data_IF_915847386029
#
_entry.id   IF_915847386029
#
_cell.length_a   1.000
_cell.length_b   1.000
_cell.length_c   1.000
_cell.angle_alpha   90.00
_cell.angle_beta   90.00
_cell.angle_gamma   90.00
#
_symmetry.space_group_name_H-M   'P 1'
#
loop_
_entity.id
_entity.type
_entity.pdbx_description
1 polymer ?
#
# COMPACT_ATOMS: atom_id res chain seq x y z
N UNK A 1 -15.86 2.22 27.08
CA UNK A 1 -15.23 0.92 26.13
C UNK A 1 -15.54 1.45 24.63
N UNK A 2 -14.96 1.75 23.40
CA UNK A 2 -15.11 2.97 22.48
C UNK A 2 -14.94 1.66 21.70
N UNK A 3 -15.96 0.89 20.44
CA UNK A 3 -16.18 0.78 19.52
C UNK A 3 -14.98 0.79 18.63
N UNK A 4 -13.98 -0.20 18.66
CA UNK A 4 -13.08 0.32 17.03
C UNK A 4 -13.52 -0.16 15.93
N UNK A 5 -14.17 0.71 15.21
CA UNK A 5 -14.39 0.87 13.66
C UNK A 5 -13.88 -0.04 13.03
N UNK A 6 -14.12 -1.00 12.26
CA UNK A 6 -13.52 -1.87 11.46
C UNK A 6 -13.80 -1.43 9.79
N UNK A 7 -13.44 -0.57 9.60
CA UNK A 7 -13.33 0.19 8.25
C UNK A 7 -12.26 -0.64 7.06
N UNK A 8 -12.77 -1.40 6.22
CA UNK A 8 -12.41 -2.13 5.01
C UNK A 8 -11.28 -2.71 4.74
N UNK A 9 -11.02 -3.54 5.50
CA UNK A 9 -10.32 -4.83 5.38
C UNK A 9 -9.98 -5.11 3.78
N UNK A 10 -8.77 -4.57 2.70
CA UNK A 10 -8.53 -4.63 1.47
C UNK A 10 -9.81 -5.63 0.93
N UNK A 11 -10.77 -5.50 0.23
CA UNK A 11 -11.12 -6.69 -0.72
C UNK A 11 -10.26 -6.84 -1.36
N UNK A 12 -10.06 -8.13 -2.03
CA UNK A 12 -9.55 -9.01 -3.16
C UNK A 12 -11.16 -8.75 -3.84
N UNK A 13 -10.17 -8.69 -5.55
CA UNK A 13 -10.53 -9.26 -6.94
C UNK A 13 -9.29 -9.64 -7.56
N UNK A 14 -9.93 -11.14 -7.49
CA UNK A 14 -9.07 -11.75 -8.44
C UNK A 14 -9.62 -11.33 -9.99
N UNK A 15 -9.03 -10.63 -10.75
CA UNK A 15 -9.34 -10.38 -12.30
C UNK A 15 -8.36 -11.73 -12.85
N UNK A 16 -8.78 -12.99 -12.82
CA UNK A 16 -8.89 -14.05 -13.79
C UNK A 16 -8.69 -13.41 -15.05
N UNK A 17 -7.67 -13.23 -15.81
CA UNK A 17 -7.40 -13.39 -17.16
C UNK A 17 -7.53 -14.78 -17.88
N UNK A 18 -8.54 -14.82 -18.58
CA UNK A 18 -8.26 -16.42 -19.20
C UNK A 18 -7.54 -16.30 -19.93
N UNK A 19 -6.57 -17.35 -20.32
CA UNK A 19 -5.82 -17.81 -21.17
C UNK A 19 -6.32 -19.37 -21.61
N UNK A 20 -6.32 -19.90 -22.58
CA UNK A 20 -6.79 -21.01 -23.20
C UNK A 20 -6.23 -21.82 -23.51
N UNK A 21 -6.82 -23.34 -22.81
CA UNK A 21 -6.70 -24.54 -22.87
C UNK A 21 -5.50 -24.88 -22.13
N UNK A 22 -5.36 -25.64 -21.01
CA UNK A 22 -4.22 -26.78 -20.48
C UNK A 22 -5.17 -28.04 -20.96
N UNK A 23 -4.92 -28.64 -21.44
CA UNK A 23 -5.14 -30.13 -21.38
C UNK A 23 -5.18 -31.06 -20.12
N UNK A 24 -6.15 -31.85 -19.80
CA UNK A 24 -6.58 -32.89 -18.67
C UNK A 24 -5.68 -34.23 -18.55
N UNK A 25 -5.46 -34.28 -16.83
CA UNK A 25 -4.60 -35.46 -16.94
C UNK A 25 -4.17 -35.43 -15.77
N UNK A 26 -4.68 -35.59 -13.89
CA UNK A 26 -4.01 -36.76 -13.20
C UNK A 26 -4.93 -36.64 -12.01
N UNK A 27 -5.65 -37.67 -11.99
CA UNK A 27 -6.34 -38.23 -10.68
C UNK A 27 -5.78 -37.91 -9.33
N UNK A 28 -6.81 -37.16 -8.40
CA UNK A 28 -6.43 -37.21 -6.94
C UNK A 28 -5.39 -38.76 -6.16
N UNK A 29 -4.70 -38.70 -5.01
CA UNK A 29 -4.11 -39.45 -4.85
C UNK A 29 -3.23 -38.99 -3.40
N UNK A 30 -4.05 -39.91 -2.06
CA UNK A 30 -3.44 -39.48 -0.72
C UNK A 30 -1.87 -38.89 -0.38
N UNK A 31 -2.27 -37.82 0.74
CA UNK A 31 -0.95 -37.52 1.63
C UNK A 31 0.50 -37.46 1.03
N UNK A 32 1.05 -36.42 0.96
CA UNK A 32 2.63 -35.99 1.51
C UNK A 32 3.00 -34.49 1.83
N UNK A 33 3.27 -33.97 2.91
CA UNK A 33 4.16 -32.93 2.98
C UNK A 33 4.73 -32.08 2.03
N UNK A 34 4.76 -32.12 0.66
CA UNK A 34 5.16 -31.21 -0.21
C UNK A 34 4.02 -30.57 -1.43
N UNK A 35 4.06 -29.55 -1.15
CA UNK A 35 2.74 -28.46 -1.68
C UNK A 35 3.33 -26.90 -2.03
N UNK A 36 4.47 -26.43 -2.20
CA UNK A 36 5.50 -25.34 -2.26
C UNK A 36 5.96 -25.24 -4.19
N UNK A 37 5.96 -25.93 -5.23
CA UNK A 37 6.31 -25.88 -5.64
C UNK A 37 5.25 -26.41 -7.03
N UNK A 38 4.13 -25.01 -7.64
CA UNK A 38 4.07 -25.12 -8.74
C UNK A 38 2.86 -24.31 -9.52
N UNK A 39 1.93 -23.75 -8.17
CA UNK A 39 0.90 -23.06 -8.45
C UNK A 39 1.65 -21.50 -8.98
N UNK A 40 0.93 -20.44 -9.21
CA UNK A 40 1.47 -19.32 -10.10
C UNK A 40 1.23 -18.28 -8.60
N UNK A 41 2.82 -17.83 -8.42
CA UNK A 41 3.26 -17.60 -7.45
C UNK A 41 2.40 -16.09 -7.18
N UNK A 42 1.35 -15.78 -6.56
CA UNK A 42 0.38 -14.41 -6.09
C UNK A 42 1.09 -14.60 -4.87
N UNK A 43 2.11 -13.53 -4.20
CA UNK A 43 2.11 -13.77 -2.80
C UNK A 43 1.34 -12.11 -2.21
N UNK A 44 -0.09 -12.99 -1.70
CA UNK A 44 -0.92 -12.44 -1.57
C UNK A 44 -0.96 -12.69 0.40
N UNK A 45 -0.20 -12.18 1.04
CA UNK A 45 -0.09 -11.94 2.60
C UNK A 45 -1.83 -11.58 2.90
N UNK A 46 -2.71 -12.46 2.98
CA UNK A 46 -4.11 -12.22 3.63
C UNK A 46 -4.20 -12.23 5.57
N UNK A 47 -5.07 -11.67 6.09
CA UNK A 47 -5.85 -11.79 6.74
C UNK A 47 -6.85 -12.46 6.24
N UNK A 48 -7.16 -13.62 6.35
CA UNK A 48 -8.45 -14.61 5.64
C UNK A 48 -9.49 -13.51 5.87
N UNK A 49 -10.43 -13.29 4.68
CA UNK A 49 -11.70 -13.34 4.74
C UNK A 49 -12.33 -13.59 6.18
N UNK A 50 -13.87 -13.47 6.29
CA UNK A 50 -14.74 -13.70 7.19
C UNK A 50 -14.94 -15.22 6.29
N UNK A 51 -14.77 -16.56 6.18
CA UNK A 51 -15.06 -17.62 6.00
C UNK A 51 -15.95 -18.50 7.13
N UNK A 52 -17.59 -18.09 6.87
CA UNK A 52 -18.17 -19.12 7.65
C UNK A 52 -17.87 -20.18 8.03
N UNK A 53 -17.73 -20.50 9.14
CA UNK A 53 -17.47 -22.14 10.00
C UNK A 53 -15.93 -22.34 9.97
N UNK A 54 -14.87 -21.33 10.25
CA UNK A 54 -13.39 -21.60 10.50
C UNK A 54 -13.40 -20.87 11.83
N UNK A 55 -12.52 -21.13 12.63
CA UNK A 55 -12.71 -20.37 14.02
C UNK A 55 -11.78 -19.31 13.73
N UNK A 56 -12.07 -17.75 14.05
CA UNK A 56 -11.00 -17.42 14.15
C UNK A 56 -9.54 -17.48 14.29
N UNK A 57 -9.46 -18.19 15.14
CA UNK A 57 -7.98 -18.45 15.79
C UNK A 57 -7.03 -19.13 14.63
N UNK A 58 -7.64 -20.13 14.14
CA UNK A 58 -7.49 -20.83 12.93
C UNK A 58 -7.16 -20.06 11.68
N UNK A 59 -7.59 -19.13 10.96
CA UNK A 59 -7.90 -18.56 10.14
C UNK A 59 -6.60 -17.48 10.26
N UNK A 60 -6.58 -17.13 11.48
CA UNK A 60 -4.51 -16.01 11.78
C UNK A 60 -3.78 -16.50 12.41
N UNK A 61 -3.98 -17.92 12.75
CA UNK A 61 -2.60 -19.36 12.01
C UNK A 61 -2.68 -19.57 11.00
N UNK A 62 -3.08 -19.96 10.13
CA UNK A 62 -3.15 -20.10 8.56
C UNK A 62 -2.32 -19.12 7.75
N UNK A 63 -3.16 -17.93 8.40
CA UNK A 63 -2.20 -16.22 7.54
C UNK A 63 -1.15 -16.75 7.56
N UNK A 64 -0.92 -16.40 9.02
CA UNK A 64 0.46 -16.13 9.87
C UNK A 64 1.57 -17.29 9.18
N UNK A 65 1.30 -18.61 9.15
CA UNK A 65 2.24 -19.98 8.66
C UNK A 65 2.85 -19.00 6.78
N UNK A 66 1.53 -18.57 6.53
CA UNK A 66 1.62 -18.21 5.24
C UNK A 66 2.96 -17.05 4.58
N UNK A 67 2.69 -16.41 5.88
CA UNK A 67 3.73 -14.83 5.33
C UNK A 67 4.70 -15.00 6.03
N UNK A 68 5.16 -16.02 7.44
CA UNK A 68 6.60 -16.21 7.47
C UNK A 68 7.12 -17.05 6.29
N UNK A 69 7.01 -17.69 5.90
CA UNK A 69 7.51 -18.39 4.71
C UNK A 69 7.49 -17.62 3.18
N UNK A 70 6.57 -17.11 3.12
CA UNK A 70 6.03 -16.55 1.76
C UNK A 70 7.15 -14.46 1.54
N UNK A 71 7.32 -13.97 2.62
CA UNK A 71 7.69 -12.61 2.47
C UNK A 71 9.38 -12.93 2.10
N UNK A 72 9.81 -13.83 2.30
CA UNK A 72 11.45 -14.28 1.81
C UNK A 72 11.89 -14.67 0.78
N UNK A 73 10.39 -15.26 0.02
CA UNK A 73 10.35 -15.58 -1.78
C UNK A 73 10.28 -14.26 -2.33
N UNK A 74 10.88 -14.26 -3.80
CA UNK A 74 11.00 -13.19 -4.98
C UNK A 74 9.10 -13.62 -4.74
N UNK A 75 8.35 -11.99 -5.39
CA UNK A 75 6.75 -12.49 -6.10
C UNK A 75 6.63 -11.52 -7.11
N UNK A 76 5.30 -11.62 -7.76
CA UNK A 76 5.08 -10.49 -8.43
C UNK A 76 4.69 -9.08 -7.21
N UNK A 77 4.71 -7.92 -8.14
CA UNK A 77 4.44 -6.87 -7.28
C UNK A 77 2.95 -6.51 -7.21
N UNK A 78 2.28 -5.37 -6.82
CA UNK A 78 0.72 -5.15 -6.92
C UNK A 78 0.86 -4.78 -8.27
N UNK A 79 0.80 -4.26 -8.79
CA UNK A 79 0.69 -3.63 -10.52
C UNK A 79 1.03 -5.32 -11.59
N UNK A 80 1.18 -6.55 -10.62
CA UNK A 80 1.47 -7.96 -11.59
C UNK A 80 2.72 -7.97 -12.76
N UNK A 81 3.45 -7.10 -12.82
CA UNK A 81 4.20 -6.69 -13.74
C UNK A 81 5.55 -7.71 -13.28
N UNK A 82 6.49 -7.85 -12.75
CA UNK A 82 7.33 -8.11 -12.34
C UNK A 82 7.91 -9.30 -11.20
N UNK A 83 8.72 -9.78 -10.98
CA UNK A 83 8.86 -10.57 -9.82
C UNK A 83 10.50 -10.28 -9.42
N UNK A 84 10.70 -9.84 -8.19
CA UNK A 84 11.54 -9.47 -6.67
C UNK A 84 11.25 -8.99 -5.89
N UNK A 85 11.56 -8.86 -4.95
CA UNK A 85 11.23 -8.36 -3.62
C UNK A 85 10.90 -6.69 -3.67
N UNK A 86 9.92 -6.68 -3.17
CA UNK A 86 8.83 -5.49 -3.31
C UNK A 86 8.58 -4.76 -2.28
N UNK A 87 8.95 -3.42 -1.74
CA UNK A 87 8.62 -2.59 -0.90
C UNK A 87 7.64 -2.79 -0.10
N UNK A 88 6.30 -2.84 -1.53
CA UNK A 88 5.02 -2.85 -0.80
C UNK A 88 4.66 -3.87 -0.17
N UNK A 89 4.81 -5.37 -0.54
CA UNK A 89 4.76 -7.07 -0.37
C UNK A 89 5.57 -6.52 1.40
N UNK A 90 6.71 -6.31 0.92
CA UNK A 90 7.72 -6.90 2.39
C UNK A 90 6.85 -6.05 3.65
N UNK A 91 6.64 -4.73 3.57
CA UNK A 91 5.50 -3.85 4.48
C UNK A 91 4.03 -4.32 4.72
N UNK A 92 3.08 -4.60 3.84
CA UNK A 92 2.46 -5.60 4.22
C UNK A 92 2.70 -7.18 5.01
N UNK A 93 3.22 -7.83 4.27
CA UNK A 93 3.50 -8.54 5.17
C UNK A 93 4.38 -8.62 6.76
N UNK A 94 5.21 -7.80 6.93
CA UNK A 94 5.15 -7.04 8.06
C UNK A 94 4.30 -6.44 8.67
N UNK A 95 2.96 -5.80 8.71
CA UNK A 95 1.93 -5.57 9.28
C UNK A 95 0.94 -6.34 9.50
N UNK A 96 0.93 -7.40 8.92
CA UNK A 96 -0.08 -8.60 9.00
C UNK A 96 0.43 -9.48 9.96
N UNK A 97 1.92 -9.69 10.40
CA UNK A 97 2.98 -10.38 11.39
C UNK A 97 2.53 -9.76 12.53
N UNK A 98 2.45 -7.83 12.48
CA UNK A 98 2.29 -8.03 13.99
C UNK A 98 1.27 -7.73 14.22
N UNK A 99 0.34 -7.57 13.63
CA UNK A 99 -1.40 -8.17 13.61
C UNK A 99 -1.70 -9.39 14.45
N UNK A 100 -0.83 -10.23 13.68
CA UNK A 100 -1.02 -11.76 14.00
C UNK A 100 -0.20 -11.70 15.46
N UNK A 101 0.64 -11.06 15.56
CA UNK A 101 1.64 -11.63 16.47
C UNK A 101 0.35 -10.79 17.95
N UNK A 102 0.01 -9.53 18.03
CA UNK A 102 -1.02 -9.47 18.88
C UNK A 102 -2.46 -9.94 19.09
N UNK A 103 -2.66 -10.71 17.99
CA UNK A 103 -3.83 -11.40 18.06
C UNK A 103 -3.76 -12.75 18.88
N UNK A 104 -2.69 -13.47 18.28
CA UNK A 104 -1.66 -14.78 18.91
C UNK A 104 -1.84 -14.33 20.72
N UNK A 105 -1.30 -13.12 21.09
CA UNK A 105 -0.98 -12.96 22.83
C UNK A 105 -2.35 -13.01 22.91
N UNK A 106 -3.37 -12.18 22.65
CA UNK A 106 -4.52 -12.13 23.23
C UNK A 106 -5.49 -13.34 23.50
N UNK A 107 -4.92 -14.51 22.59
CA UNK A 107 -5.85 -16.06 22.67
C UNK A 107 -4.63 -16.62 23.58
N UNK A 108 -3.71 -16.12 23.96
CA UNK A 108 -2.36 -16.81 25.08
C UNK A 108 -1.59 -17.85 24.22
N UNK A 109 -1.82 -17.58 23.11
CA UNK A 109 -0.57 -18.49 22.12
C UNK A 109 0.51 -17.36 22.14
N UNK A 110 1.31 -17.60 23.53
CA UNK A 110 2.62 -16.08 23.59
C UNK A 110 3.77 -16.96 22.53
N UNK A 111 3.97 -18.37 22.70
CA UNK A 111 4.94 -18.67 21.60
C UNK A 111 4.87 -18.63 19.97
N UNK A 112 3.78 -18.66 19.62
CA UNK A 112 3.57 -18.56 18.21
C UNK A 112 3.74 -16.43 18.22
N UNK A 113 3.36 -15.82 19.33
CA UNK A 113 2.90 -14.44 18.89
C UNK A 113 4.56 -13.61 19.10
N UNK A 114 5.16 -14.30 19.92
CA UNK A 114 6.69 -13.77 19.65
C UNK A 114 7.74 -14.37 18.40
N UNK A 115 7.17 -15.61 17.82
CA UNK A 115 7.53 -15.55 16.44
C UNK A 115 7.29 -15.14 15.67
N UNK A 116 5.43 -14.45 15.42
CA UNK A 116 5.20 -13.44 14.38
C UNK A 116 6.14 -12.19 14.27
N UNK A 117 6.11 -11.55 16.12
CA UNK A 117 6.57 -10.13 16.32
C UNK A 117 8.02 -10.51 15.72
N UNK A 118 9.10 -11.20 16.04
CA UNK A 118 9.84 -11.64 15.25
C UNK A 118 10.40 -11.42 13.77
N UNK A 119 9.89 -12.22 13.28
CA UNK A 119 9.12 -12.24 11.55
C UNK A 119 9.19 -10.88 11.51
N UNK A 120 8.22 -9.94 11.87
CA UNK A 120 8.11 -9.10 11.21
C UNK A 120 9.01 -7.60 11.22
N UNK A 121 9.82 -8.16 12.39
CA UNK A 121 11.26 -7.23 13.00
C UNK A 121 12.64 -7.58 12.12
N UNK A 122 12.04 -8.44 11.35
CA UNK A 122 12.99 -9.48 9.98
C UNK A 122 12.87 -8.66 9.11
N UNK A 123 11.40 -8.44 8.53
CA UNK A 123 10.87 -7.91 7.47
C UNK A 123 11.43 -6.37 7.63
N UNK A 124 10.78 -5.65 8.64
CA UNK A 124 11.00 -4.13 8.59
C UNK A 124 13.15 -4.20 8.42
N UNK A 125 13.34 -4.63 9.30
CA UNK A 125 14.86 -4.56 8.88
C UNK A 125 15.29 -5.06 7.63
N UNK A 126 15.01 -5.47 6.72
CA UNK A 126 15.11 -6.27 5.33
C UNK A 126 14.75 -4.62 4.09
N UNK A 127 13.99 -4.26 4.82
CA UNK A 127 12.79 -2.89 4.01
C UNK A 127 14.29 -1.71 4.21
N UNK A 128 15.02 -2.16 5.38
CA UNK A 128 16.35 -0.52 5.19
C UNK A 128 17.37 -0.69 4.23
N UNK A 129 16.83 -1.51 3.61
CA UNK A 129 17.96 -1.78 2.26
C UNK A 129 16.92 -0.87 1.21
N UNK A 130 16.39 -0.42 1.19
CA UNK A 130 15.17 -0.13 0.44
C UNK A 130 15.46 1.28 0.22
N UNK A 131 16.20 2.00 1.56
CA UNK A 131 16.42 3.44 2.15
C UNK A 131 17.74 4.05 0.38
N UNK A 132 17.27 4.89 0.08
CA UNK A 132 18.62 5.25 -0.81
C UNK A 132 18.60 6.62 0.35
N UNK A 133 19.98 6.76 0.18
CA UNK A 133 20.10 7.92 1.00
C UNK A 133 21.06 8.92 -0.54
N UNK A 134 20.65 10.02 -0.37
CA UNK A 134 21.09 10.89 -1.32
C UNK A 134 22.16 12.00 -0.78
N UNK A 135 23.48 11.82 -0.87
CA UNK A 135 24.40 13.24 0.11
C UNK A 135 24.36 14.58 -0.31
N UNK A 136 24.07 14.66 -1.74
CA UNK A 136 23.81 16.09 -2.10
C UNK A 136 22.22 16.70 -2.05
N UNK A 137 21.85 17.84 -1.92
CA UNK A 137 20.61 18.75 -1.68
C UNK A 137 19.30 17.84 -2.33
N UNK A 138 19.30 16.38 -2.75
CA UNK A 138 18.03 16.03 -3.33
C UNK A 138 18.09 15.04 -1.95
N UNK A 139 16.68 15.17 -1.48
CA UNK A 139 15.92 14.69 -0.13
C UNK A 139 16.32 13.05 -0.59
N UNK A 140 16.64 12.31 0.79
CA UNK A 140 16.80 10.75 0.17
C UNK A 140 14.99 10.07 -0.69
N UNK A 141 15.13 8.66 -0.51
CA UNK A 141 14.09 7.87 -1.18
C UNK A 141 13.77 6.66 -0.71
N UNK A 142 12.76 5.85 -0.62
CA UNK A 142 12.78 4.56 -0.55
C UNK A 142 12.19 4.21 -2.48
N UNK A 143 13.30 2.74 -2.41
CA UNK A 143 12.98 2.02 -3.81
C UNK A 143 11.50 1.33 -4.01
N UNK A 144 11.06 1.08 -4.88
CA UNK A 144 10.28 0.18 -4.82
C UNK A 144 10.91 -1.35 -4.52
N UNK A 145 12.01 -1.54 -5.48
CA UNK A 145 12.67 -2.86 -5.52
C UNK A 145 13.99 -2.81 -5.58
N UNK A 146 14.81 -4.38 -4.73
CA UNK A 146 15.94 -4.13 -5.28
C UNK A 146 16.19 -5.12 -6.31
N UNK A 147 16.87 -4.73 -7.54
CA UNK A 147 17.55 -6.00 -8.47
C UNK A 147 18.27 -6.96 -7.95
N UNK A 148 19.03 -7.79 -8.02
CA UNK A 148 20.20 -8.64 -7.79
C UNK A 148 21.11 -8.00 -8.01
N UNK A 149 21.96 -7.27 -8.89
CA UNK A 149 22.98 -6.77 -9.47
C UNK A 149 22.76 -5.12 -8.57
N UNK A 150 22.24 -4.98 -7.93
CA UNK A 150 22.16 -3.72 -7.14
C UNK A 150 22.10 -2.64 -7.78
N UNK A 151 21.88 -2.74 -9.56
CA UNK A 151 21.75 -1.60 -10.01
C UNK A 151 20.38 -0.89 -9.95
N UNK A 152 20.42 0.62 -10.61
CA UNK A 152 19.16 1.44 -9.98
C UNK A 152 17.90 0.70 -11.26
N UNK A 153 16.93 0.26 -10.75
CA UNK A 153 16.07 -0.26 -11.58
C UNK A 153 15.53 0.92 -12.37
N UNK A 154 15.15 1.42 -13.98
CA UNK A 154 14.72 2.33 -14.10
C UNK A 154 13.70 2.52 -13.88
N UNK A 155 12.39 2.11 -12.95
CA UNK A 155 11.27 2.37 -12.15
C UNK A 155 11.94 2.15 -10.13
N UNK A 156 12.82 2.70 -9.66
CA UNK A 156 13.25 3.01 -8.49
C UNK A 156 12.49 3.84 -7.95
N UNK A 157 11.78 4.83 -8.12
CA UNK A 157 10.76 5.69 -7.93
C UNK A 157 9.25 5.41 -8.29
N UNK A 158 8.54 4.54 -7.53
CA UNK A 158 7.28 3.89 -7.38
C UNK A 158 6.32 4.98 -6.66
N UNK A 159 5.22 4.85 -7.15
CA UNK A 159 3.84 5.49 -6.35
C UNK A 159 3.30 4.23 -5.33
N UNK A 160 3.85 3.30 -5.71
CA UNK A 160 3.44 1.81 -4.59
C UNK A 160 3.94 1.72 -3.54
N UNK A 161 5.14 2.55 -3.24
CA UNK A 161 5.66 2.83 -1.47
C UNK A 161 4.81 3.37 -1.49
N UNK A 162 3.88 4.23 -1.30
CA UNK A 162 3.12 5.48 -0.96
C UNK A 162 1.54 4.86 -0.63
N UNK A 163 1.34 3.69 -1.06
CA UNK A 163 0.15 2.57 -0.57
C UNK A 163 0.67 1.43 0.75
N UNK A 164 1.76 1.50 0.25
CA UNK A 164 2.89 0.16 1.48
C UNK A 164 2.69 1.12 3.02
N UNK A 165 2.79 2.43 2.80
CA UNK A 165 2.63 3.45 3.96
C UNK A 165 0.91 3.53 4.59
N UNK A 166 0.22 3.55 3.85
CA UNK A 166 -1.19 4.15 3.89
C UNK A 166 -1.40 2.81 4.66
N UNK A 167 -1.67 1.33 3.68
CA UNK A 167 -2.77 0.13 3.82
C UNK A 167 -1.70 -0.49 5.41
N UNK A 168 -1.08 -0.31 5.45
CA UNK A 168 -0.10 -0.75 6.80
C UNK A 168 -0.73 0.19 7.84
N UNK A 169 -2.00 -0.56 8.63
CA UNK A 169 -2.78 0.25 9.26
C UNK A 169 -2.29 -0.07 10.73
N UNK A 170 -2.12 -0.47 11.27
CA UNK A 170 -1.62 -0.63 13.07
C UNK A 170 -0.57 0.73 13.58
N UNK A 171 -0.17 0.18 14.53
CA UNK A 171 0.82 1.02 15.15
C UNK A 171 2.10 1.21 15.10
N UNK A 172 3.13 0.58 13.97
CA UNK A 172 4.02 0.84 13.62
C UNK A 172 4.22 1.96 12.87
N UNK A 173 5.04 2.77 13.86
CA UNK A 173 5.53 4.28 12.57
C UNK A 173 6.02 4.14 11.73
N UNK A 174 7.23 3.02 11.90
CA UNK A 174 8.25 2.61 10.82
C UNK A 174 7.46 2.10 9.43
N UNK A 175 8.15 2.83 8.38
CA UNK A 175 7.67 2.75 7.03
C UNK A 175 5.90 3.09 6.43
N UNK A 176 5.61 3.95 8.02
CA UNK A 176 4.14 4.85 7.80
C UNK A 176 4.36 5.94 7.62
N UNK A 177 3.46 6.68 7.71
CA UNK A 177 3.38 8.18 7.23
C UNK A 177 3.96 9.27 7.72
N UNK A 178 4.18 9.08 8.99
CA UNK A 178 4.85 9.42 9.85
C UNK A 178 6.26 9.68 9.57
N UNK A 179 7.07 8.37 9.00
CA UNK A 179 8.34 8.18 9.22
C UNK A 179 8.75 9.16 8.15
N UNK A 180 10.28 10.08 8.51
CA UNK A 180 10.67 10.46 7.44
C UNK A 180 10.82 10.32 6.21
N UNK A 181 11.65 8.96 6.46
CA UNK A 181 11.55 8.34 4.80
C UNK A 181 10.93 8.21 3.69
N UNK A 182 9.41 7.85 3.92
CA UNK A 182 8.18 8.02 3.36
C UNK A 182 7.87 9.35 2.96
N UNK A 183 7.76 10.65 3.83
CA UNK A 183 7.44 11.84 3.57
C UNK A 183 8.46 12.12 2.52
N UNK A 184 9.71 12.12 2.67
CA UNK A 184 10.87 12.62 1.63
C UNK A 184 10.09 12.09 0.32
N UNK A 185 10.32 10.46 0.43
CA UNK A 185 9.61 9.38 -0.58
C UNK A 185 8.75 10.48 -1.35
N UNK A 186 7.34 10.95 -0.69
CA UNK A 186 6.44 11.72 -1.58
C UNK A 186 6.66 13.05 -2.30
N UNK A 187 7.78 13.54 -1.20
CA UNK A 187 8.43 15.28 -2.12
C UNK A 187 8.93 14.83 -3.16
N UNK A 188 9.44 13.45 -3.44
CA UNK A 188 10.54 13.23 -4.84
C UNK A 188 9.42 12.85 -5.23
N UNK A 189 7.82 12.35 -5.39
CA UNK A 189 7.53 11.61 -6.12
C UNK A 189 6.87 12.79 -6.96
N UNK A 190 6.16 13.63 -5.51
CA UNK A 190 5.39 15.44 -6.41
C UNK A 190 6.52 15.84 -7.18
N UNK A 191 7.51 15.98 -6.75
CA UNK A 191 8.87 16.77 -7.97
C UNK A 191 8.92 15.96 -9.26
N UNK A 192 8.61 14.68 -9.20
CA UNK A 192 9.05 14.03 -10.35
C UNK A 192 7.97 13.91 -11.21
N UNK A 193 6.32 14.02 -10.40
CA UNK A 193 5.45 14.07 -11.56
C UNK A 193 5.18 15.86 -11.92
N UNK A 194 5.09 16.21 -10.91
CA UNK A 194 5.31 18.14 -11.16
C UNK A 194 6.22 18.08 -12.64
N UNK A 195 7.24 17.80 -12.80
CA UNK A 195 8.23 18.00 -14.27
C UNK A 195 7.83 17.05 -15.16
N UNK A 196 7.28 15.92 -15.01
CA UNK A 196 7.22 15.12 -15.83
C UNK A 196 5.79 14.81 -16.67
N UNK A 197 4.79 15.16 -15.94
CA UNK A 197 3.32 15.32 -16.73
C UNK A 197 3.10 16.77 -17.29
N UNK A 198 2.82 16.57 -18.49
CA UNK A 198 2.27 18.29 -18.97
C UNK A 198 1.07 18.80 -18.47
N UNK A 199 0.54 17.77 -17.91
CA UNK A 199 -1.06 18.57 -17.30
C UNK A 199 -0.90 19.09 -15.81
N UNK A 200 1.05 18.92 -14.84
CA UNK A 200 1.25 19.85 -14.27
C UNK A 200 1.43 21.10 -14.14
N UNK A 201 1.63 21.46 -15.88
CA UNK A 201 2.12 23.10 -16.09
C UNK A 201 1.30 24.10 -15.95
N UNK A 202 1.53 25.06 -15.00
CA UNK A 202 0.51 26.15 -14.87
C UNK A 202 -0.99 25.79 -14.36
N UNK A 203 -0.76 24.66 -13.41
CA UNK A 203 -2.18 24.50 -12.56
C UNK A 203 -2.73 25.68 -11.39
N UNK A 204 -3.66 25.39 -10.97
CA UNK A 204 -3.85 26.36 -10.44
C UNK A 204 -3.47 26.43 -8.87
N UNK A 205 -4.10 27.66 -7.98
CA UNK A 205 -3.39 27.76 -6.79
C UNK A 205 -4.10 27.05 -5.86
N UNK A 206 -3.66 26.12 -5.07
CA UNK A 206 -4.22 24.86 -3.95
C UNK A 206 -4.47 23.89 -4.59
N UNK A 207 -3.93 23.52 -6.11
CA UNK A 207 -4.10 22.08 -6.19
C UNK A 207 -2.87 21.55 -6.33
N UNK A 208 -2.06 20.09 -5.90
CA UNK A 208 -0.96 19.29 -5.61
C UNK A 208 -1.14 18.81 -7.45
N UNK A 209 0.03 18.31 -7.58
CA UNK A 209 0.78 17.80 -8.30
C UNK A 209 -0.48 16.01 -8.75
N UNK A 210 -0.81 16.04 -10.37
CA UNK A 210 -1.43 14.89 -10.57
C UNK A 210 -0.87 13.89 -10.72
N UNK A 211 -0.63 12.54 -10.36
CA UNK A 211 0.03 11.45 -10.03
C UNK A 211 0.00 10.24 -10.66
N UNK A 212 0.79 9.41 -11.40
CA UNK A 212 0.67 8.16 -11.99
C UNK A 212 1.61 7.48 -10.93
N UNK A 213 0.93 6.04 -11.54
CA UNK A 213 1.76 4.63 -10.78
C UNK A 213 3.02 4.80 -10.86
N UNK A 214 3.52 5.15 -12.48
CA UNK A 214 4.49 4.97 -13.45
C UNK A 214 3.81 6.20 -14.68
N UNK A 215 4.05 7.26 -14.89
CA UNK A 215 3.67 7.56 -16.47
C UNK A 215 2.38 6.87 -16.93
N UNK A 216 0.95 7.54 -16.20
CA UNK A 216 -0.44 7.48 -16.79
C UNK A 216 -1.58 7.34 -15.66
N UNK A 217 -1.17 6.82 -14.07
CA UNK A 217 -2.51 5.81 -13.33
C UNK A 217 -2.64 7.22 -12.41
N UNK A 218 -4.06 6.94 -12.02
CA UNK A 218 -4.68 7.80 -10.91
C UNK A 218 -4.30 7.63 -9.24
N UNK A 219 -3.06 8.18 -9.12
CA UNK A 219 -2.52 7.65 -8.08
C UNK A 219 -2.61 8.80 -6.83
N UNK A 220 -3.50 10.39 -7.07
CA UNK A 220 -3.60 11.09 -6.48
C UNK A 220 -4.32 10.98 -5.00
N UNK A 221 -5.10 9.89 -5.23
CA UNK A 221 -5.89 9.83 -4.10
C UNK A 221 -4.81 9.06 -2.65
N UNK A 222 -4.09 8.21 -3.45
CA UNK A 222 -2.87 7.24 -2.29
C UNK A 222 -2.17 8.61 -1.53
N UNK A 223 -1.79 9.75 -2.26
CA UNK A 223 -0.94 10.94 -2.19
C UNK A 223 -1.82 11.80 -1.14
N UNK A 224 -2.74 12.05 -1.16
CA UNK A 224 -3.81 12.14 -0.42
C UNK A 224 -3.85 11.64 0.58
N UNK A 225 -4.47 10.25 0.65
CA UNK A 225 -4.45 9.23 1.95
C UNK A 225 -3.43 9.58 2.92
N UNK A 226 -2.43 9.43 2.29
CA UNK A 226 -0.90 9.62 3.20
C UNK A 226 -0.97 10.71 3.74
N UNK A 227 -1.15 11.74 3.11
CA UNK A 227 -1.13 13.74 3.82
C UNK A 227 -2.19 13.36 5.08
N UNK A 228 -3.21 12.96 4.77
CA UNK A 228 -4.39 12.88 5.86
C UNK A 228 -4.10 12.08 7.22
N UNK A 229 -3.27 10.74 6.93
CA UNK A 229 -2.92 9.78 7.77
C UNK A 229 -1.59 10.50 8.75
N UNK A 230 -0.77 11.25 7.43
CA UNK A 230 0.51 11.64 8.58
C UNK A 230 -0.81 13.30 9.52
N UNK A 231 -1.11 13.78 8.90
CA UNK A 231 -1.94 14.65 9.89
C UNK A 231 -2.73 14.20 11.02
N UNK A 232 -2.96 13.08 11.12
CA UNK A 232 -3.83 12.40 12.09
C UNK A 232 -2.68 11.57 13.16
N UNK A 233 -1.60 11.75 12.83
CA UNK A 233 -0.47 10.79 13.60
C UNK A 233 -0.04 11.81 14.31
N UNK A 234 0.00 13.74 14.39
CA UNK A 234 0.52 14.88 14.83
C UNK A 234 2.16 14.92 14.08
N UNK A 235 2.52 15.62 14.62
CA UNK A 235 3.22 16.56 13.06
C UNK A 235 3.18 18.41 13.26
N UNK A 236 3.41 18.19 11.91
CA UNK A 236 2.67 19.85 11.35
C UNK A 236 1.40 19.42 10.61
N UNK A 237 0.78 18.96 11.58
CA UNK A 237 -0.87 18.94 10.83
C UNK A 237 -1.65 19.25 10.01
N UNK A 238 -1.59 20.90 10.16
CA UNK A 238 -1.80 21.87 8.99
C UNK A 238 -1.26 21.85 7.87
N UNK A 239 0.02 21.49 8.09
CA UNK A 239 0.92 21.28 6.42
C UNK A 239 0.01 20.13 5.37
N UNK A 240 0.16 18.88 6.19
CA UNK A 240 -0.11 17.87 5.50
C UNK A 240 -1.97 17.52 5.04
N UNK A 241 -2.80 18.57 6.27
CA UNK A 241 -4.14 18.63 5.87
C UNK A 241 -4.11 19.57 4.68
N UNK A 242 -3.24 20.60 4.23
CA UNK A 242 -3.16 21.59 3.13
C UNK A 242 -2.97 20.77 2.15
N UNK A 243 -2.24 19.75 2.10
CA UNK A 243 -1.46 18.84 1.41
C UNK A 243 -2.22 18.05 1.06
N UNK A 244 -2.98 17.31 1.69
CA UNK A 244 -3.81 16.59 1.39
C UNK A 244 -5.36 17.00 0.54
N UNK A 245 -5.48 17.73 0.70
CA UNK A 245 -6.62 19.02 0.05
C UNK A 245 -5.89 19.31 -1.26
N UNK A 246 -5.20 19.88 -1.38
CA UNK A 246 -4.16 19.79 -2.20
C UNK A 246 -4.09 18.97 -3.57
N UNK A 247 -4.27 17.56 -3.34
CA UNK A 247 -4.48 16.21 -4.12
C UNK A 247 -5.62 16.08 -4.33
N UNK A 248 -6.32 16.26 -3.26
CA UNK A 248 -8.18 16.18 -3.80
C UNK A 248 -8.80 17.10 -4.60
N UNK A 249 -8.33 17.97 -4.39
CA UNK A 249 -8.59 19.25 -5.66
C UNK A 249 -8.25 18.93 -6.47
N UNK A 250 -7.22 18.22 -6.92
CA UNK A 250 -6.69 17.97 -8.67
C UNK A 250 -7.15 16.49 -8.67
N UNK A 251 -7.60 15.72 -7.91
CA UNK A 251 -8.50 14.51 -7.87
C UNK A 251 -10.16 15.15 -8.54
N UNK A 252 -10.45 16.26 -8.39
CA UNK A 252 -11.60 16.44 -7.86
C UNK A 252 -11.67 16.99 -9.67
N UNK A 253 -10.67 17.81 -10.07
CA UNK A 253 -10.57 18.47 -11.36
C UNK A 253 -10.52 17.77 -12.53
N UNK A 254 -9.96 16.77 -12.56
CA UNK A 254 -10.13 15.27 -13.35
C UNK A 254 -11.20 14.22 -12.77
N UNK A 255 -11.92 14.28 -12.42
CA UNK A 255 -13.21 13.47 -12.43
C UNK A 255 -14.00 14.07 -13.21
N UNK A 256 -14.70 13.23 -13.68
CA UNK A 256 -15.40 14.02 -14.96
C UNK A 256 -17.05 14.01 -13.91
N UNK A 257 -18.03 14.37 -15.00
CA UNK A 257 -19.23 14.91 -14.22
C UNK A 257 -20.13 13.71 -13.54
N UNK A 258 -19.89 12.65 -14.31
CA UNK A 258 -20.63 11.36 -13.86
C UNK A 258 -19.94 10.64 -12.33
N UNK A 259 -19.13 11.55 -11.87
CA UNK A 259 -18.48 11.66 -11.06
C UNK A 259 -17.48 9.84 -10.65
N UNK A 260 -17.67 9.00 -11.96
CA UNK A 260 -16.61 7.55 -12.33
C UNK A 260 -15.55 7.72 -12.72
N UNK A 261 -14.24 7.71 -12.12
CA UNK A 261 -13.08 8.08 -12.13
C UNK A 261 -12.61 6.32 -13.31
N UNK A 262 -11.77 6.73 -14.25
CA UNK A 262 -11.39 5.54 -14.61
C UNK A 262 -10.31 5.36 -13.76
N UNK A 263 -9.39 3.95 -14.37
CA UNK A 263 -8.32 3.92 -14.11
C UNK A 263 -6.83 4.64 -14.20
N UNK A 264 -7.13 5.33 -15.37
CA UNK A 264 -6.07 6.40 -15.84
C UNK A 264 -6.82 7.31 -16.40
N UNK A 265 -5.37 8.33 -16.44
CA UNK A 265 -6.09 9.60 -17.20
C UNK A 265 -4.77 9.87 -18.04
N UNK A 266 -4.63 10.81 -19.08
CA UNK A 266 -3.98 11.09 -19.98
C UNK A 266 -3.05 12.45 -19.65
N UNK A 267 -1.61 12.76 -19.78
CA UNK A 267 -0.64 12.81 -18.85
C UNK A 267 -1.07 14.65 -19.41
N UNK A 268 -1.60 14.51 -20.62
CA UNK A 268 -1.41 16.06 -21.12
C UNK A 268 -3.05 16.66 -21.19
N UNK A 269 -4.24 16.21 -20.92
CA UNK A 269 -5.44 16.50 -21.02
C UNK A 269 -6.10 16.34 -19.47
N UNK A 270 -6.07 15.34 -19.34
CA UNK A 270 -6.36 14.73 -17.76
C UNK A 270 -7.60 14.19 -18.25
N UNK A 271 -8.06 13.58 -19.72
CA UNK A 271 -9.34 12.95 -19.99
C UNK A 271 -8.98 11.18 -19.35
N UNK A 272 -10.43 10.99 -18.60
CA UNK A 272 -9.84 9.90 -17.89
C UNK A 272 -10.25 8.76 -19.61
N UNK A 273 -8.63 7.61 -19.03
CA UNK A 273 -8.86 6.77 -20.02
C UNK A 273 -8.55 5.34 -19.18
N UNK A 274 -8.45 4.13 -20.35
CA UNK A 274 -8.76 2.78 -19.58
C UNK A 274 -9.70 2.28 -19.20
N UNK A 275 -9.42 0.96 -17.87
CA UNK A 275 -10.82 0.91 -17.59
C UNK A 275 -11.70 1.76 -16.20
N UNK A 276 -13.34 1.86 -16.58
CA UNK A 276 -14.09 2.35 -16.07
C UNK A 276 -14.21 1.73 -14.63
N UNK A 277 -14.62 2.62 -13.35
CA UNK A 277 -15.58 1.54 -12.58
C UNK A 277 -14.53 0.85 -11.47
N UNK A 278 -13.18 1.27 -11.42
CA UNK A 278 -11.94 0.36 -11.33
C UNK A 278 -12.66 0.44 -9.35
N UNK A 279 -12.85 -0.99 -8.71
CA UNK A 279 -12.80 -1.08 -7.39
C UNK A 279 -11.97 -0.42 -6.63
N UNK A 280 -10.94 -0.44 -6.65
CA UNK A 280 -9.68 -0.16 -6.30
C UNK A 280 -10.15 1.80 -5.94
N UNK A 281 -10.05 2.23 -7.42
CA UNK A 281 -10.27 4.21 -7.41
C UNK A 281 -11.59 4.43 -6.12
N UNK A 282 -12.22 3.33 -6.22
CA UNK A 282 -13.67 3.52 -5.07
C UNK A 282 -13.15 3.55 -3.96
N UNK A 283 -12.52 2.34 -3.20
CA UNK A 283 -11.57 2.32 -2.31
C UNK A 283 -10.90 2.95 -1.42
N UNK A 284 -10.21 3.45 -2.67
CA UNK A 284 -9.55 4.30 -2.37
C UNK A 284 -9.85 5.80 -2.19
N UNK A 285 -11.21 6.47 -2.86
CA UNK A 285 -11.60 7.51 -2.36
C UNK A 285 -12.32 7.37 -1.39
N UNK A 286 -12.96 6.23 -0.70
CA UNK A 286 -13.73 6.06 0.83
C UNK A 286 -12.54 5.66 1.60
N UNK A 287 -11.33 5.25 1.87
CA UNK A 287 -10.99 5.76 2.71
C UNK A 287 -9.71 6.90 2.75
N UNK A 288 -9.26 7.59 1.80
CA UNK A 288 -8.85 9.13 1.64
C UNK A 288 -10.07 10.26 2.78
N UNK A 289 -11.45 10.32 2.32
CA UNK A 289 -12.28 10.47 2.82
C UNK A 289 -12.44 9.96 3.95
N UNK A 290 -12.74 9.20 4.33
CA UNK A 290 -12.30 8.71 6.10
C UNK A 290 -11.03 9.36 6.66
N UNK A 291 -10.02 9.24 6.38
CA UNK A 291 -8.80 9.34 6.44
C UNK A 291 -8.67 11.17 6.49
N UNK A 292 -9.24 12.00 5.61
CA UNK A 292 -9.62 13.08 6.02
C UNK A 292 -10.22 13.61 7.03
N UNK A 293 -10.77 12.97 7.44
CA UNK A 293 -12.36 13.16 8.34
C UNK A 293 -11.92 13.28 9.84
N UNK A 294 -10.87 11.86 9.64
CA UNK A 294 -9.97 11.98 10.96
C UNK A 294 -9.23 12.70 11.64
N UNK A 295 -8.04 13.16 10.75
CA UNK A 295 -7.17 14.25 10.56
C UNK A 295 -7.56 15.63 11.12
N UNK A 296 -9.22 15.67 10.36
CA UNK A 296 -9.47 17.35 10.91
C UNK A 296 -9.93 16.93 12.34
N UNK A 297 -10.47 16.25 12.76
CA UNK A 297 -10.91 15.93 14.38
C UNK A 297 -9.71 16.14 15.32
N UNK A 298 -8.88 15.22 14.53
CA UNK A 298 -7.23 15.36 15.31
C UNK A 298 -6.83 16.53 15.50
N UNK A 299 -7.06 17.82 14.45
CA UNK A 299 -6.44 18.78 14.41
C UNK A 299 -7.41 20.23 15.21
N UNK A 300 -8.88 19.53 15.80
CA UNK A 300 -9.91 20.82 15.85
C UNK A 300 -9.44 20.35 17.53
N UNK A 301 -9.02 18.87 18.38
CA UNK A 301 -8.95 18.48 19.23
C UNK A 301 -7.85 19.31 19.85
N UNK A 302 -8.40 20.06 21.40
CA UNK A 302 -7.98 21.19 22.33
C UNK A 302 -6.03 20.48 22.51
N UNK A 303 -4.98 21.07 22.17
CA UNK A 303 -3.83 20.57 22.65
C UNK A 303 -3.62 20.37 24.07
N UNK A 304 -3.69 19.62 24.86
CA UNK A 304 -4.07 19.51 26.08
C UNK A 304 -2.62 19.63 26.61
N UNK A 305 -2.01 20.63 27.22
CA UNK A 305 -1.02 21.33 27.66
C UNK A 305 -0.92 20.57 28.90
#
# INVERSE_FOLDING_TARGET
MPLSFQIVRVASISLRKASPRATPGCRAGHSSSRGCASRRREAWCYAAPHTLGIPAGARITAGNESCQCMWREPSYDISEEKIAHHCYTLRVSAEALTEGAASLQGLGDTAQAQRCFEESQAVLSRLDKYWVNKRDAMLGYCRLRVLADDHPSPKVLDIAVIPSAIHSLGTEATYGPADPRMQSTLARLDALFDAAYPINRGRAIGRGPAMGRYAGDFSALGAAGFCFRAAALGGDARHWLERGDASLATVRAYTPADRDPSEQFDQRSGAQISAKHLAWSHAASISCVSARRIAATACEAPRRR
#
